data_IF_911747644504
#
_entry.id   IF_911747644504
#
_cell.length_a   1.000
_cell.length_b   1.000
_cell.length_c   1.000
_cell.angle_alpha   90.00
_cell.angle_beta   90.00
_cell.angle_gamma   90.00
#
_symmetry.space_group_name_H-M   'P 1'
#
loop_
_entity.id
_entity.type
_entity.pdbx_description
1 polymer ?
#
# COMPACT_ATOMS: atom_id res chain seq x y z
N UNK A 1 -6.29 -14.80 0.83
CA UNK A 1 -6.71 -14.24 0.21
C UNK A 1 -5.44 -13.01 -0.76
N UNK A 2 -5.81 -12.26 -1.98
CA UNK A 2 -5.05 -11.66 -2.43
C UNK A 2 -5.66 -9.67 -2.45
N UNK A 3 -4.41 -8.92 -2.05
CA UNK A 3 -4.89 -7.91 -1.13
C UNK A 3 -4.62 -6.73 -2.27
N UNK A 4 -4.74 -6.24 -3.21
CA UNK A 4 -3.67 -5.08 -4.25
C UNK A 4 -3.87 -3.69 -3.40
N UNK A 5 -3.03 -3.41 -2.48
CA UNK A 5 -2.30 -1.55 -1.95
C UNK A 5 -1.46 -1.26 -3.00
N UNK A 6 -1.77 -0.09 -3.45
CA UNK A 6 -1.06 0.97 -3.96
C UNK A 6 -0.87 2.27 -2.62
N UNK A 7 0.69 2.27 -2.37
CA UNK A 7 1.30 2.83 -1.24
C UNK A 7 1.83 4.27 -1.97
N UNK A 8 0.58 5.01 -2.39
CA UNK A 8 0.80 6.44 -3.26
C UNK A 8 1.50 7.62 -1.95
N UNK A 9 2.18 8.53 -2.22
CA UNK A 9 2.52 9.28 -1.10
C UNK A 9 1.59 10.31 -0.65
N UNK A 10 0.01 10.27 -1.64
CA UNK A 10 -0.99 11.49 -1.40
C UNK A 10 -2.06 10.43 -0.46
N UNK A 11 -2.33 9.23 -1.01
CA UNK A 11 -3.23 8.38 -0.23
C UNK A 11 -2.81 6.93 -0.39
N UNK A 12 -3.09 5.61 0.19
CA UNK A 12 -2.95 4.53 0.29
C UNK A 12 -4.42 4.03 -0.21
N UNK A 13 -4.54 3.14 -1.27
CA UNK A 13 -5.42 2.60 -1.99
C UNK A 13 -5.32 1.24 -2.41
N UNK A 14 -6.67 0.41 -1.85
CA UNK A 14 -6.97 -0.62 -2.14
C UNK A 14 -8.21 -0.91 -3.47
N UNK A 15 -8.60 -2.11 -4.04
CA UNK A 15 -9.78 -1.73 -4.74
C UNK A 15 -10.95 -1.69 -3.91
N UNK A 16 -11.04 -1.41 -3.26
CA UNK A 16 -12.27 -0.70 -2.09
C UNK A 16 -12.43 0.42 -1.02
N UNK A 17 -11.16 0.69 -1.04
CA UNK A 17 -10.93 2.15 0.02
C UNK A 17 -9.83 2.75 -0.65
N UNK A 18 -10.12 3.68 -0.63
CA UNK A 18 -9.00 5.33 -0.28
C UNK A 18 -8.91 6.03 0.15
N UNK A 19 -7.86 6.00 1.31
CA UNK A 19 -7.69 7.07 2.43
C UNK A 19 -5.82 7.96 2.18
N UNK A 20 -5.85 9.06 2.86
CA UNK A 20 -5.02 10.13 2.66
C UNK A 20 -4.18 8.78 3.32
N UNK A 21 -2.43 8.81 2.88
CA UNK A 21 -1.29 8.49 3.41
C UNK A 21 -0.90 8.85 5.19
N UNK A 22 -1.60 9.89 5.11
CA UNK A 22 -1.45 10.75 6.90
C UNK A 22 -1.57 9.94 8.04
N UNK A 23 -0.30 9.68 9.27
CA UNK A 23 -0.54 8.60 10.12
C UNK A 23 -0.06 9.27 11.55
N UNK A 24 -1.19 9.76 12.52
CA UNK A 24 -0.62 10.43 13.65
C UNK A 24 -0.36 8.99 14.83
N UNK A 25 0.21 8.65 15.56
CA UNK A 25 0.44 7.87 16.67
C UNK A 25 0.34 8.69 18.28
N UNK A 26 -0.07 8.15 18.87
CA UNK A 26 -0.69 7.99 20.14
C UNK A 26 0.09 7.35 21.26
N UNK A 27 0.41 7.80 21.97
CA UNK A 27 0.86 6.70 23.44
C UNK A 27 -0.50 6.31 24.35
N UNK A 28 -1.58 6.80 23.96
CA UNK A 28 -2.63 7.06 24.78
C UNK A 28 -4.45 6.91 24.01
N UNK A 29 -5.40 6.24 24.09
CA UNK A 29 -6.32 6.18 23.78
C UNK A 29 -6.83 7.01 23.08
N UNK A 30 -6.81 7.33 21.86
CA UNK A 30 -7.44 8.83 21.30
C UNK A 30 -8.92 9.11 20.87
N UNK A 31 -9.29 10.40 21.43
CA UNK A 31 -10.77 10.08 21.79
C UNK A 31 -11.93 9.94 20.53
N UNK A 32 -11.50 9.59 19.47
CA UNK A 32 -12.05 8.56 18.52
C UNK A 32 -11.54 7.00 18.56
N UNK A 33 -12.32 5.86 18.03
CA UNK A 33 -11.93 5.04 17.46
C UNK A 33 -11.92 4.83 15.65
N UNK A 34 -12.49 5.48 15.07
CA UNK A 34 -12.25 5.29 13.56
C UNK A 34 -11.33 5.77 12.92
N UNK A 35 -10.64 4.81 12.70
CA UNK A 35 -9.44 4.22 11.67
C UNK A 35 -8.28 4.61 12.48
N UNK A 36 -8.67 3.71 13.79
CA UNK A 36 -7.75 3.78 14.55
C UNK A 36 -7.01 2.39 14.58
N UNK A 37 -5.46 2.53 14.57
CA UNK A 37 -4.98 1.02 14.10
C UNK A 37 -4.22 0.98 15.32
N UNK A 38 -3.96 -0.10 16.50
CA UNK A 38 -3.28 -0.34 17.62
C UNK A 38 -2.74 -1.20 17.55
N UNK A 39 -1.20 -1.02 17.52
CA UNK A 39 0.00 -1.73 17.57
C UNK A 39 1.31 -2.16 18.06
N UNK A 40 1.76 -2.65 18.99
CA UNK A 40 2.70 -3.03 19.67
C UNK A 40 2.29 -2.06 20.68
N UNK A 41 1.35 -1.80 21.39
CA UNK A 41 0.93 -1.30 22.71
C UNK A 41 0.62 0.48 22.00
N UNK A 42 1.19 1.28 21.47
CA UNK A 42 0.65 2.27 20.68
C UNK A 42 -0.89 2.35 19.89
N UNK A 43 -1.39 3.37 19.55
CA UNK A 43 -2.42 4.30 19.00
C UNK A 43 -2.44 5.02 17.55
N UNK A 44 -2.86 4.49 16.23
CA UNK A 44 -1.84 5.11 15.17
C UNK A 44 -3.65 5.57 14.75
N UNK A 45 -4.56 7.07 14.21
CA UNK A 45 -4.93 7.53 13.66
C UNK A 45 -4.66 7.93 11.85
N UNK A 46 -4.93 6.38 11.43
CA UNK A 46 -4.68 6.75 9.57
C UNK A 46 -5.89 7.28 9.25
N UNK A 47 -5.21 7.30 8.10
CA UNK A 47 -5.98 8.78 7.21
C UNK A 47 -6.38 9.97 7.42
N UNK A 48 -5.00 10.24 8.50
CA UNK A 48 -4.79 11.96 8.59
C UNK A 48 -4.58 12.51 7.55
N UNK A 49 -4.72 13.99 7.34
CA UNK A 49 -3.98 14.97 6.60
C UNK A 49 -2.93 14.77 6.48
N UNK A 50 -2.00 16.55 5.33
CA UNK A 50 -0.78 15.87 4.91
C UNK A 50 0.21 15.88 6.10
N UNK A 51 0.78 14.73 5.29
CA UNK A 51 2.34 14.20 5.86
C UNK A 51 3.48 14.76 5.08
N UNK A 52 4.15 14.78 5.49
CA UNK A 52 5.63 15.79 4.90
C UNK A 52 6.07 14.60 4.20
N UNK A 53 6.26 14.48 2.89
CA UNK A 53 6.74 13.85 2.09
C UNK A 53 8.17 13.16 2.41
N UNK A 54 7.82 11.92 2.75
CA UNK A 54 8.96 10.79 3.25
C UNK A 54 9.30 9.95 1.76
N UNK A 55 10.78 10.43 1.32
CA UNK A 55 10.90 10.23 -0.31
C UNK A 55 11.41 8.30 -0.43
N UNK A 56 11.31 7.83 0.95
CA UNK A 56 11.93 6.24 0.87
C UNK A 56 10.86 5.71 1.54
N UNK A 57 9.97 5.13 1.27
CA UNK A 57 8.84 3.83 1.94
C UNK A 57 9.55 3.39 3.02
N UNK A 58 10.24 2.76 3.35
CA UNK A 58 11.16 1.98 4.39
C UNK A 58 11.70 2.68 5.31
N UNK A 59 11.80 4.14 5.28
CA UNK A 59 12.22 4.57 6.17
C UNK A 59 12.31 4.97 7.15
N UNK A 60 11.26 4.08 7.99
CA UNK A 60 9.78 4.37 8.94
C UNK A 60 8.97 3.11 8.97
N UNK A 61 8.31 3.14 9.81
CA UNK A 61 7.59 1.85 10.18
C UNK A 61 5.84 2.23 9.73
N UNK A 62 5.69 4.08 9.15
CA UNK A 62 4.40 4.91 8.44
C UNK A 62 3.55 3.89 7.38
N UNK A 63 4.34 3.46 6.44
CA UNK A 63 3.87 2.28 5.27
C UNK A 63 3.53 1.08 5.80
N UNK A 64 4.13 0.09 6.54
CA UNK A 64 4.03 -0.72 7.19
C UNK A 64 2.38 -0.59 8.18
N UNK A 65 2.51 0.19 8.99
CA UNK A 65 1.19 0.50 9.34
C UNK A 65 0.21 1.12 8.20
N UNK A 66 0.16 1.84 7.82
CA UNK A 66 -0.79 1.96 6.80
C UNK A 66 -1.26 0.66 5.91
N UNK A 67 0.08 -0.03 5.82
CA UNK A 67 -0.34 -1.42 5.28
C UNK A 67 -1.25 -1.95 6.11
N UNK A 68 -1.31 -2.04 7.62
CA UNK A 68 -2.22 -2.81 8.20
C UNK A 68 -3.61 -2.24 8.08
N UNK A 69 -3.75 -0.82 8.94
CA UNK A 69 -4.53 -0.06 8.00
C UNK A 69 -5.78 -0.48 6.88
N UNK A 70 -5.46 -0.65 5.81
CA UNK A 70 -5.63 -0.82 4.29
C UNK A 70 -5.75 -2.42 4.55
N UNK A 71 -5.46 -3.42 5.12
CA UNK A 71 -5.83 -4.92 5.40
C UNK A 71 -7.25 -4.77 5.61
N UNK A 72 -7.04 -3.90 6.89
CA UNK A 72 -8.46 -4.09 7.71
C UNK A 72 -9.67 -3.62 6.95
N UNK A 73 -9.30 -2.05 6.73
CA UNK A 73 -10.52 -1.36 5.70
C UNK A 73 -10.81 -2.56 4.84
N UNK A 74 -9.75 -3.33 4.01
CA UNK A 74 -10.13 -4.26 2.44
C UNK A 74 -10.98 -5.45 3.14
N UNK A 75 -10.47 -5.93 4.07
CA UNK A 75 -11.59 -7.14 4.97
C UNK A 75 -12.75 -6.82 5.38
N UNK A 76 -12.78 -5.69 5.85
CA UNK A 76 -13.99 -5.37 6.55
C UNK A 76 -15.32 -4.99 5.50
N UNK A 77 -14.60 -4.33 4.61
CA UNK A 77 -15.37 -3.54 3.09
C UNK A 77 -16.06 -5.55 2.61
N UNK A 78 -15.00 -6.19 2.43
CA UNK A 78 -15.03 -7.67 2.00
C UNK A 78 -15.86 -8.10 2.49
N UNK A 79 -16.44 -8.18 4.07
CA UNK A 79 -17.36 -9.23 4.55
C UNK A 79 -16.20 -10.24 4.87
N UNK A 80 -15.04 -10.19 4.98
CA UNK A 80 -14.42 -11.75 5.03
C UNK A 80 -13.71 -11.67 6.40
N UNK A 81 -13.54 -12.78 6.61
CA UNK A 81 -12.61 -13.46 8.42
C UNK A 81 -11.47 -12.64 8.42
N UNK A 82 -11.56 -12.14 10.08
CA UNK A 82 -10.29 -11.09 10.48
C UNK A 82 -9.12 -11.81 10.90
N UNK A 83 -9.92 -13.11 10.63
CA UNK A 83 -7.96 -14.34 11.27
C UNK A 83 -7.90 -15.23 9.08
N UNK A 84 -6.93 -14.78 8.60
CA UNK A 84 -7.05 -15.40 7.34
C UNK A 84 -5.86 -15.03 7.21
N UNK A 85 -5.49 -15.61 6.33
CA UNK A 85 -4.09 -15.93 4.99
C UNK A 85 -4.13 -14.94 3.77
N UNK A 86 -2.92 -13.97 3.53
CA UNK A 86 -3.18 -12.63 2.43
C UNK A 86 -2.27 -13.02 1.76
N UNK A 87 -2.05 -12.34 0.42
CA UNK A 87 -0.97 -12.36 -0.69
C UNK A 87 -0.99 -10.85 -1.19
N UNK A 88 -0.15 -9.84 -0.44
CA UNK A 88 -0.08 -8.28 -1.10
C UNK A 88 0.23 -8.44 -2.47
N UNK A 89 -0.44 -7.98 -2.88
CA UNK A 89 0.23 -7.26 -4.78
C UNK A 89 0.32 -6.09 -4.53
N UNK A 90 1.08 -5.21 -4.90
CA UNK A 90 1.69 -4.01 -4.09
C UNK A 90 2.67 -3.21 -4.93
N UNK A 91 2.88 -1.79 -4.77
CA UNK A 91 3.07 -0.61 -5.96
C UNK A 91 4.50 0.05 -5.85
N UNK A 92 5.42 -0.02 -6.42
CA UNK A 92 6.20 0.91 -6.25
C UNK A 92 6.52 1.94 -7.48
N UNK A 93 7.01 3.25 -7.34
CA UNK A 93 7.79 3.91 -8.41
C UNK A 93 8.27 3.29 -9.37
N UNK A 94 8.04 3.27 -10.52
CA UNK A 94 9.10 2.86 -11.79
C UNK A 94 10.66 3.25 -11.74
N UNK A 95 10.63 4.59 -11.01
CA UNK A 95 11.90 5.00 -11.27
C UNK A 95 12.66 4.85 -10.23
N UNK A 96 11.97 3.50 -9.15
CA UNK A 96 12.83 3.40 -7.97
C UNK A 96 12.74 1.75 -7.86
N UNK A 97 11.68 1.21 -8.81
CA UNK A 97 11.26 -0.09 -8.76
C UNK A 97 12.67 -1.34 -8.40
N UNK A 98 13.59 -1.16 -9.28
CA UNK A 98 14.90 -2.11 -9.27
C UNK A 98 15.57 -2.24 -8.26
N UNK A 99 15.81 -0.85 -7.88
CA UNK A 99 16.26 -0.61 -6.35
C UNK A 99 16.01 -0.78 -5.17
N UNK A 100 14.40 -0.60 -5.27
CA UNK A 100 13.93 -0.62 -4.04
C UNK A 100 12.76 -2.10 -3.65
N UNK A 101 13.05 -2.73 -4.71
CA UNK A 101 11.89 -4.11 -4.75
C UNK A 101 12.33 -4.80 -3.13
N UNK A 102 13.58 -5.18 -3.29
CA UNK A 102 13.81 -6.57 -2.33
C UNK A 102 13.47 -5.46 -0.70
N UNK A 103 14.33 -4.62 -0.68
CA UNK A 103 13.98 -3.94 0.53
C UNK A 103 12.13 -3.77 0.99
N UNK A 104 11.31 -3.65 0.03
CA UNK A 104 10.31 -3.16 0.03
C UNK A 104 9.45 -4.58 0.46
N UNK A 105 9.78 -5.84 0.13
CA UNK A 105 8.98 -7.25 0.31
C UNK A 105 9.65 -7.34 1.40
N UNK A 106 10.66 -7.05 1.80
CA UNK A 106 10.77 -7.58 3.32
C UNK A 106 10.52 -6.83 4.21
N UNK A 107 10.69 -5.57 4.24
CA UNK A 107 9.55 -4.30 4.69
C UNK A 107 8.18 -4.74 5.39
N UNK A 108 7.33 -5.44 4.31
CA UNK A 108 6.07 -5.48 4.27
C UNK A 108 5.89 -6.91 5.00
N UNK A 109 6.96 -8.33 4.63
CA UNK A 109 6.77 -9.68 4.59
C UNK A 109 7.50 -9.97 5.81
N UNK A 110 7.12 -9.70 7.15
CA UNK A 110 8.20 -9.32 8.58
C UNK A 110 7.68 -10.79 9.20
N UNK A 111 8.84 -11.42 9.90
CA UNK A 111 9.40 -12.96 10.39
C UNK A 111 8.03 -12.81 11.34
N UNK A 112 7.47 -12.09 11.83
CA UNK A 112 6.84 -11.80 13.15
C UNK A 112 5.25 -12.07 12.67
N UNK A 113 5.09 -13.32 12.25
CA UNK A 113 3.16 -14.07 11.95
C UNK A 113 2.73 -15.29 12.71
N UNK A 114 1.19 -15.14 12.71
CA UNK A 114 0.94 -13.54 12.33
C UNK A 114 0.77 -12.46 12.79
N UNK A 115 0.49 -11.71 12.00
CA UNK A 115 0.40 -9.95 12.55
C UNK A 115 -0.62 -9.85 13.14
N UNK A 116 -0.53 -9.43 14.52
CA UNK A 116 -1.94 -9.32 15.53
C UNK A 116 -2.11 -7.97 15.74
N UNK A 117 -3.35 -6.65 15.74
CA UNK A 117 -3.54 -6.08 15.78
C UNK A 117 -4.68 -5.73 16.03
N UNK A 118 -5.54 -4.86 16.20
CA UNK A 118 -6.81 -3.65 16.49
C UNK A 118 -6.79 -2.61 15.32
N UNK A 119 -7.84 -2.82 14.69
CA UNK A 119 -8.25 -1.99 13.85
C UNK A 119 -9.92 -1.43 14.08
N UNK A 120 -9.76 -0.39 14.42
CA UNK A 120 -11.23 0.34 15.39
C UNK A 120 -12.06 -0.84 16.22
N UNK A 121 -11.27 -0.87 17.34
CA UNK A 121 -11.17 -1.89 18.46
C UNK A 121 -11.86 -3.55 18.25
N UNK A 122 -11.79 -3.97 16.67
CA UNK A 122 -12.01 -5.16 16.11
C UNK A 122 -10.36 -6.11 16.01
N UNK A 123 -10.28 -7.01 16.35
CA UNK A 123 -8.60 -8.21 16.46
C UNK A 123 -8.99 -8.26 14.87
N UNK A 124 -7.79 -8.34 14.07
CA UNK A 124 -7.52 -8.77 13.01
C UNK A 124 -6.38 -10.07 13.57
N UNK A 125 -6.25 -11.13 13.10
CA UNK A 125 -4.81 -12.18 12.84
C UNK A 125 -4.68 -12.41 11.53
N UNK A 126 -3.67 -11.92 10.74
CA UNK A 126 -3.57 -11.86 9.77
C UNK A 126 -2.12 -12.50 9.36
N UNK A 127 -2.24 -13.73 7.95
CA UNK A 127 -0.70 -13.97 7.86
C UNK A 127 -0.32 -13.58 6.45
N UNK A 128 0.54 -13.09 6.71
CA UNK A 128 0.97 -12.89 5.46
C UNK A 128 2.01 -13.14 4.92
N UNK A 129 1.47 -13.80 3.20
CA UNK A 129 2.10 -15.53 3.15
C UNK A 129 3.28 -14.93 1.96
N UNK A 130 2.79 -14.14 1.35
CA UNK A 130 4.13 -13.36 0.18
C UNK A 130 3.51 -11.90 -0.36
N UNK A 131 4.57 -11.38 -0.61
CA UNK A 131 4.30 -10.14 -1.54
C UNK A 131 5.06 -9.93 -2.49
N UNK A 132 3.91 -9.67 -3.59
CA UNK A 132 4.41 -9.38 -4.83
C UNK A 132 4.48 -7.68 -5.46
N UNK A 133 5.18 -7.88 -6.08
CA UNK A 133 5.84 -6.36 -6.12
C UNK A 133 5.56 -5.98 -7.63
N UNK A 134 4.92 -4.48 -8.09
CA UNK A 134 4.55 -4.25 -9.37
C UNK A 134 4.48 -3.42 -9.45
N UNK A 135 5.54 -2.45 -10.78
CA UNK A 135 5.89 -0.95 -10.69
C UNK A 135 4.08 -0.40 -10.64
N UNK A 136 4.61 0.82 -10.53
CA UNK A 136 3.30 1.92 -10.01
C UNK A 136 3.12 2.25 -11.81
N UNK A 137 1.55 2.80 -12.36
CA UNK A 137 1.94 3.15 -13.22
C UNK A 137 1.76 2.03 -14.27
N UNK A 138 2.61 1.12 -14.71
CA UNK A 138 2.75 -0.22 -15.61
C UNK A 138 1.51 -0.74 -15.63
N UNK A 139 1.32 -1.12 -14.47
CA UNK A 139 -0.02 -2.08 -14.45
C UNK A 139 -1.10 -1.91 -14.68
N UNK A 140 -1.64 -0.68 -14.69
CA UNK A 140 -2.93 0.38 -15.17
C UNK A 140 -2.66 -0.10 -16.86
N UNK A 141 -1.68 -0.28 -17.48
CA UNK A 141 -1.40 -0.72 -19.07
C UNK A 141 -1.62 -2.49 -19.29
N UNK A 142 -0.95 -2.83 -18.06
CA UNK A 142 -1.29 -4.31 -18.24
C UNK A 142 -2.47 -4.71 -18.28
N UNK A 143 -3.63 -3.64 -17.96
CA UNK A 143 -4.78 -4.16 -18.10
C UNK A 143 -5.73 -3.64 -19.23
N UNK A 144 -5.18 -2.90 -20.12
CA UNK A 144 -5.03 -2.57 -21.50
C UNK A 144 -4.37 -2.25 -22.52
N UNK A 145 -4.00 -3.74 -22.75
CA UNK A 145 -2.72 -3.78 -23.50
C UNK A 145 -3.25 -3.69 -25.02
N UNK A 146 -4.40 -3.57 -25.60
CA UNK A 146 -4.83 -2.90 -26.67
C UNK A 146 -4.40 -1.01 -26.92
N UNK A 147 -3.85 -0.61 -25.95
CA UNK A 147 -3.01 0.82 -26.08
C UNK A 147 -1.35 0.85 -26.25
N UNK A 148 -1.23 -0.63 -26.23
CA UNK A 148 0.33 -1.16 -26.76
C UNK A 148 0.71 -1.41 -27.63
N UNK A 149 -0.75 -1.92 -28.69
CA UNK A 149 -0.53 -2.99 -29.58
C UNK A 149 -0.26 -1.65 -30.85
N UNK A 150 0.90 -2.68 -31.80
CA UNK A 150 0.89 -1.62 -32.71
C UNK A 150 1.37 -0.31 -32.67
N UNK A 151 1.57 0.25 -31.47
CA UNK A 151 2.65 1.45 -31.22
C UNK A 151 3.74 1.42 -30.90
N UNK A 152 4.99 1.83 -31.59
CA UNK A 152 6.69 1.99 -31.94
C UNK A 152 7.11 2.06 -30.71
N UNK A 153 6.22 3.05 -29.51
CA UNK A 153 6.35 4.35 -28.13
C UNK A 153 5.59 4.77 -27.49
N UNK A 154 5.13 4.67 -26.51
CA UNK A 154 4.09 4.53 -25.43
C UNK A 154 4.99 5.48 -24.48
N UNK A 155 4.30 6.95 -24.39
CA UNK A 155 4.34 7.42 -22.96
C UNK A 155 3.69 7.64 -21.89
N UNK A 156 3.61 6.65 -21.23
CA UNK A 156 2.96 6.46 -19.76
C UNK A 156 3.22 7.65 -18.55
N UNK A 157 2.36 8.89 -18.45
CA UNK A 157 2.41 9.55 -16.97
C UNK A 157 1.54 9.83 -16.14
N UNK A 158 2.39 9.04 -14.94
CA UNK A 158 1.51 8.70 -14.02
C UNK A 158 1.35 10.30 -13.25
N UNK A 159 0.82 10.79 -12.80
CA UNK A 159 0.36 11.63 -12.00
C UNK A 159 -0.15 11.91 -10.44
N UNK A 160 0.93 11.93 -9.83
CA UNK A 160 0.43 11.63 -8.57
C UNK A 160 0.41 12.93 -7.90
N UNK A 161 -0.23 13.15 -6.34
CA UNK A 161 -0.44 14.23 -5.47
C UNK A 161 1.26 14.86 -4.98
N UNK A 162 2.19 14.29 -5.23
CA UNK A 162 3.63 14.41 -5.05
C UNK A 162 4.28 14.46 -6.13
N UNK A 163 4.23 13.30 -7.12
CA UNK A 163 5.29 12.93 -7.62
C UNK A 163 4.62 12.66 -9.29
N UNK A 164 5.47 13.17 -10.65
CA UNK A 164 4.80 12.68 -11.71
C UNK A 164 6.40 11.78 -12.30
N UNK A 165 5.71 10.65 -12.52
CA UNK A 165 6.39 9.43 -13.06
C UNK A 165 6.44 9.37 -14.84
N UNK A 166 7.32 9.34 -15.56
CA UNK A 166 7.23 9.06 -16.59
C UNK A 166 7.80 7.86 -16.85
N UNK A 167 7.33 6.97 -18.26
CA UNK A 167 7.56 5.91 -18.24
C UNK A 167 7.52 5.65 -20.23
N UNK A 168 8.73 5.60 -20.89
CA UNK A 168 8.69 5.37 -22.02
C UNK A 168 8.47 3.83 -22.02
N UNK A 169 7.52 3.40 -23.20
CA UNK A 169 7.87 2.17 -23.51
C UNK A 169 7.75 1.68 -25.03
N UNK A 170 8.70 1.07 -25.40
CA UNK A 170 9.61 1.22 -26.68
C UNK A 170 8.79 -0.58 -27.09
N UNK A 171 8.39 -0.88 -27.99
CA UNK A 171 7.41 -2.09 -28.43
C UNK A 171 6.91 -2.77 -27.14
N UNK A 172 6.29 -2.18 -26.25
CA UNK A 172 5.06 -2.30 -25.15
C UNK A 172 6.23 -2.84 -23.95
N UNK A 173 7.60 -2.66 -24.22
CA UNK A 173 8.93 -2.62 -22.95
C UNK A 173 9.20 -1.29 -22.17
N UNK A 174 9.77 -1.13 -20.96
CA UNK A 174 9.55 -0.16 -20.18
C UNK A 174 11.22 -0.02 -20.36
#
# INVERSE_FOLDING_TARGET
>A
MIIGIDHGYYAIKTRQVSFPSGIIGYDYEPYTMQNVLQYQGKYYVCGTGRQTLVKNKTSNDNYYLLTLAAIAEEIKHRKAERKTEVILAVGLPLSSFGREKQGFREYLLRKEQPVRFLYESELYEITIKDVKLFPQGYSALALHPEYLKNEPSVLLVDIGGWTVDLMRLDNAVP
#
